data_IF_311260092440
#
_entry.id   IF_311260092440
#
_cell.length_a   1.000
_cell.length_b   1.000
_cell.length_c   1.000
_cell.angle_alpha   90.00
_cell.angle_beta   90.00
_cell.angle_gamma   90.00
#
_symmetry.space_group_name_H-M   'P 1'
#
loop_
_entity.id
_entity.type
_entity.pdbx_description
1 polymer ?
#
# COMPACT_ATOMS: atom_id res chain seq x y z
N UNK A 1 22.49 27.11 -13.53
CA UNK A 1 21.80 27.46 -12.38
C UNK A 1 20.94 26.54 -11.80
N UNK A 2 21.13 25.53 -11.15
CA UNK A 2 21.17 23.97 -10.48
C UNK A 2 20.96 24.84 -9.18
N UNK A 3 19.20 24.59 -8.82
CA UNK A 3 18.63 25.18 -7.00
C UNK A 3 18.95 24.12 -6.30
N UNK A 4 19.79 24.05 -5.42
CA UNK A 4 20.07 23.47 -4.28
C UNK A 4 19.28 23.28 -3.11
N UNK A 5 18.73 21.83 -3.04
CA UNK A 5 18.05 21.78 -1.72
C UNK A 5 19.18 20.92 -0.75
N UNK A 6 19.67 22.03 0.20
CA UNK A 6 20.69 21.58 1.36
C UNK A 6 20.24 20.71 2.11
N UNK A 7 20.91 19.55 2.34
CA UNK A 7 19.86 18.80 3.56
C UNK A 7 21.20 18.63 4.88
N UNK A 8 20.85 18.54 5.63
CA UNK A 8 22.15 18.29 6.97
C UNK A 8 23.13 17.55 6.57
N UNK A 9 24.62 17.73 6.95
CA UNK A 9 25.82 17.31 6.69
C UNK A 9 26.18 16.37 7.95
N UNK A 10 26.49 14.71 7.78
CA UNK A 10 26.88 14.25 8.69
C UNK A 10 28.83 14.06 8.98
N UNK A 11 29.77 14.95 9.43
CA UNK A 11 31.20 14.66 10.12
C UNK A 11 31.48 13.40 10.30
N UNK A 12 32.66 13.13 9.53
CA UNK A 12 32.73 11.82 9.59
C UNK A 12 34.60 11.98 10.13
N UNK A 13 34.94 12.32 11.02
CA UNK A 13 36.28 12.49 11.85
C UNK A 13 36.99 11.23 10.55
N UNK A 14 37.85 11.79 10.03
CA UNK A 14 39.14 11.07 9.64
C UNK A 14 39.80 10.24 10.60
N UNK A 15 39.83 8.59 10.59
CA UNK A 15 40.80 7.71 10.52
C UNK A 15 40.44 6.25 9.95
N UNK A 16 41.04 5.53 9.16
CA UNK A 16 41.03 4.39 8.59
C UNK A 16 40.07 4.21 7.57
N UNK A 17 40.52 3.85 6.53
CA UNK A 17 39.72 3.54 5.21
C UNK A 17 38.72 2.59 5.20
N UNK A 18 37.37 2.95 4.92
CA UNK A 18 35.76 2.48 5.10
C UNK A 18 36.07 1.20 4.23
N UNK A 19 35.67 0.33 4.92
CA UNK A 19 34.84 -1.03 4.52
C UNK A 19 33.53 -0.57 3.89
N UNK A 20 33.65 -1.30 2.10
CA UNK A 20 32.71 -1.18 1.75
C UNK A 20 31.17 -1.19 1.53
N UNK A 21 31.03 -1.64 3.34
CA UNK A 21 29.38 -2.16 3.94
C UNK A 21 28.88 -1.72 4.81
N UNK A 22 29.70 -0.26 4.93
CA UNK A 22 29.05 0.79 6.07
C UNK A 22 27.68 1.53 5.41
N UNK A 23 26.80 1.49 4.87
CA UNK A 23 25.89 1.69 4.91
C UNK A 23 24.88 3.15 6.03
N UNK A 24 25.03 4.15 5.79
CA UNK A 24 24.66 4.92 6.98
C UNK A 24 23.28 4.78 7.10
N UNK A 25 23.14 4.62 8.44
CA UNK A 25 21.80 4.34 9.14
C UNK A 25 20.30 5.25 8.14
N UNK A 26 20.20 4.88 7.46
CA UNK A 26 18.44 4.72 6.88
C UNK A 26 17.49 4.19 7.41
N UNK A 27 15.83 4.57 7.12
CA UNK A 27 15.07 3.83 7.67
C UNK A 27 15.07 2.23 6.97
N UNK A 28 14.77 1.37 8.39
CA UNK A 28 14.85 -0.04 8.39
C UNK A 28 14.09 -0.34 7.57
N UNK A 29 13.34 0.10 7.19
CA UNK A 29 12.40 -0.40 5.20
C UNK A 29 13.19 0.12 4.63
N UNK A 30 13.99 0.83 4.30
CA UNK A 30 14.92 0.55 2.85
C UNK A 30 13.80 1.35 1.63
N UNK A 31 14.57 1.71 0.45
CA UNK A 31 14.08 2.32 -0.57
C UNK A 31 13.28 1.05 -1.37
N UNK A 32 13.97 -0.50 -1.34
CA UNK A 32 13.48 -1.52 -1.64
C UNK A 32 12.07 -1.80 -1.86
N UNK A 33 11.90 -1.94 0.01
CA UNK A 33 10.56 -2.02 0.10
C UNK A 33 9.28 -1.18 -0.19
N UNK A 34 9.90 -0.02 -0.15
CA UNK A 34 8.79 0.93 -0.92
C UNK A 34 8.61 0.35 -2.39
N UNK A 35 9.76 0.49 -2.80
CA UNK A 35 9.71 -0.31 -4.55
C UNK A 35 8.61 -1.38 -4.76
N UNK A 36 9.03 -2.30 -4.26
CA UNK A 36 7.95 -3.25 -3.95
C UNK A 36 6.77 -3.41 -3.34
N UNK A 37 6.04 -2.27 -2.55
CA UNK A 37 4.80 -2.18 -2.62
C UNK A 37 4.10 -1.13 -3.15
N UNK A 38 4.99 -0.24 -3.90
CA UNK A 38 4.46 0.68 -5.17
C UNK A 38 3.95 -0.32 -6.63
N UNK A 39 4.90 -1.15 -7.00
CA UNK A 39 5.36 -2.22 -7.82
C UNK A 39 3.90 -2.89 -7.57
N UNK A 40 3.58 -3.40 -6.21
CA UNK A 40 2.34 -4.29 -5.97
C UNK A 40 1.12 -3.48 -6.05
N UNK A 41 1.01 -2.48 -5.53
CA UNK A 41 -0.52 -1.29 -6.28
C UNK A 41 -0.55 -1.46 -7.70
N UNK A 42 0.52 -1.08 -8.05
CA UNK A 42 0.01 -1.48 -9.73
C UNK A 42 -0.14 -2.61 -10.46
N UNK A 43 0.26 -3.44 -9.89
CA UNK A 43 0.48 -5.24 -10.52
C UNK A 43 -1.23 -5.24 -10.40
N UNK A 44 -1.57 -4.95 -8.64
CA UNK A 44 -2.91 -5.14 -8.45
C UNK A 44 -4.32 -4.12 -9.34
N UNK A 45 -4.12 -3.14 -9.65
CA UNK A 45 -4.46 -2.34 -10.65
C UNK A 45 -4.43 -3.05 -11.82
N UNK A 46 -3.74 -3.31 -12.31
CA UNK A 46 -3.49 -4.19 -14.09
C UNK A 46 -4.20 -5.33 -13.53
N UNK A 47 -4.52 -6.27 -12.42
CA UNK A 47 -5.29 -7.35 -12.71
C UNK A 47 -6.59 -6.84 -11.93
N UNK A 48 -6.99 -6.18 -11.61
CA UNK A 48 -8.50 -5.28 -11.50
C UNK A 48 -9.11 -5.16 -12.57
N UNK A 49 -8.00 -4.31 -13.42
CA UNK A 49 -8.55 -4.18 -14.83
C UNK A 49 -9.10 -5.10 -15.82
N UNK A 50 -8.32 -6.33 -15.92
CA UNK A 50 -8.53 -7.30 -16.59
C UNK A 50 -9.59 -8.16 -16.11
N UNK A 51 -10.08 -8.00 -14.61
CA UNK A 51 -11.06 -8.65 -14.38
C UNK A 51 -11.95 -8.22 -14.26
N UNK A 52 -12.14 -6.64 -14.37
CA UNK A 52 -13.25 -5.36 -14.67
C UNK A 52 -13.82 -5.74 -15.58
N UNK A 53 -13.21 -5.88 -16.68
CA UNK A 53 -12.90 -6.05 -18.59
C UNK A 53 -13.26 -7.25 -18.61
N UNK A 54 -13.01 -8.30 -18.12
CA UNK A 54 -13.70 -9.21 -18.32
C UNK A 54 -15.21 -10.23 -17.49
N UNK A 55 -15.58 -9.89 -16.00
CA UNK A 55 -16.73 -9.88 -15.53
C UNK A 55 -17.22 -9.01 -14.55
N UNK A 56 -17.54 -7.63 -15.88
CA UNK A 56 -18.42 -6.61 -14.65
C UNK A 56 -19.46 -7.01 -13.78
N UNK A 57 -19.51 -6.70 -12.01
CA UNK A 57 -20.26 -6.78 -11.32
C UNK A 57 -20.90 -5.43 -11.20
N UNK A 58 -22.52 -6.06 -10.98
CA UNK A 58 -23.21 -5.02 -10.50
C UNK A 58 -23.16 -4.75 -8.98
N UNK A 59 -23.22 -3.69 -8.44
CA UNK A 59 -23.11 -3.77 -6.83
C UNK A 59 -24.38 -3.64 -6.22
N UNK A 60 -24.75 -3.72 -4.80
CA UNK A 60 -26.12 -3.90 -4.41
C UNK A 60 -26.60 -2.61 -4.25
N UNK A 61 -26.37 -1.64 -3.88
CA UNK A 61 -27.23 -0.42 -3.75
C UNK A 61 -28.47 -0.46 -5.65
N UNK A 62 -27.89 -0.75 -6.88
CA UNK A 62 -28.93 -0.86 -7.57
C UNK A 62 -29.47 -1.54 -7.92
N UNK A 63 -29.65 -2.72 -7.09
CA UNK A 63 -30.81 -3.62 -7.04
C UNK A 63 -32.21 -3.01 -6.41
N UNK A 64 -32.20 -2.32 -5.47
CA UNK A 64 -33.31 -1.71 -4.91
C UNK A 64 -34.10 -0.13 -6.75
N UNK A 65 -33.23 -0.35 -7.61
CA UNK A 65 -33.87 0.74 -8.86
C UNK A 65 -35.49 0.28 -8.57
N UNK A 66 -35.95 1.16 -8.73
CA UNK A 66 -37.85 1.17 -8.92
C UNK A 66 -38.31 0.76 -10.27
N UNK A 67 -37.55 1.68 -11.16
CA UNK A 67 -37.32 1.51 -12.92
C UNK A 67 -37.54 0.31 -13.75
N UNK A 68 -37.07 -0.62 -12.99
CA UNK A 68 -37.02 -2.00 -13.33
C UNK A 68 -37.63 -2.94 -13.54
N UNK A 69 -38.43 -3.43 -14.93
CA UNK A 69 -39.89 -4.43 -14.69
C UNK A 69 -39.57 -5.61 -14.58
N UNK A 70 -40.17 -6.08 -14.47
CA UNK A 70 -40.27 -8.27 -14.41
C UNK A 70 -40.14 -8.28 -13.36
N UNK A 71 -40.02 -10.28 -13.37
CA UNK A 71 -39.95 -10.87 -12.42
C UNK A 71 -38.54 -10.57 -11.41
N UNK A 72 -37.43 -10.46 -12.41
CA UNK A 72 -36.12 -10.34 -12.02
C UNK A 72 -36.05 -8.78 -11.08
N UNK A 73 -36.51 -7.53 -11.60
CA UNK A 73 -36.63 -6.25 -10.82
C UNK A 73 -37.38 -6.50 -9.74
N UNK A 74 -38.32 -7.46 -9.37
CA UNK A 74 -39.04 -7.66 -8.33
C UNK A 74 -38.21 -8.71 -7.19
N UNK A 75 -37.65 -9.59 -7.73
CA UNK A 75 -36.30 -10.32 -6.50
C UNK A 75 -35.35 -9.18 -6.92
N UNK A 76 -34.90 -8.64 -7.09
CA UNK A 76 -34.09 -7.62 -6.61
C UNK A 76 -34.36 -6.34 -5.65
N UNK A 77 -35.41 -5.84 -5.72
CA UNK A 77 -36.31 -5.44 -4.72
C UNK A 77 -36.36 -6.11 -3.65
N UNK A 78 -36.70 -7.16 -3.50
CA UNK A 78 -37.03 -7.97 -2.10
C UNK A 78 -35.70 -8.66 -1.37
N UNK A 79 -34.36 -7.86 -1.73
CA UNK A 79 -33.31 -7.98 -1.29
C UNK A 79 -33.35 -6.78 -0.17
N UNK A 80 -33.86 -5.63 -0.31
CA UNK A 80 -33.99 -4.70 0.38
C UNK A 80 -32.99 -3.83 0.34
N UNK A 81 -32.02 -3.62 -0.07
CA UNK A 81 -30.31 -3.44 0.08
C UNK A 81 -31.10 -1.45 -0.20
N UNK A 82 -30.18 -0.34 0.71
CA UNK A 82 -30.29 1.03 0.70
C UNK A 82 -29.01 0.91 0.59
N UNK A 83 -29.24 1.79 -0.31
CA UNK A 83 -27.98 3.08 -0.68
C UNK A 83 -27.82 4.41 0.14
N UNK A 84 -27.21 3.60 1.95
CA UNK A 84 -26.79 5.56 2.12
C UNK A 84 -26.28 6.67 1.85
N UNK A 85 -25.55 6.51 0.81
CA UNK A 85 -24.92 7.56 0.16
C UNK A 85 -25.09 7.97 -0.65
N UNK A 86 -25.95 7.65 -1.73
CA UNK A 86 -26.27 8.33 -2.88
C UNK A 86 -28.13 8.50 -3.08
N UNK A 87 -28.45 8.22 -1.57
CA UNK A 87 -30.15 8.54 -1.39
C UNK A 87 -30.54 9.58 -1.53
N UNK A 88 -32.17 10.31 -1.45
CA UNK A 88 -32.47 11.54 -1.57
C UNK A 88 -31.63 12.58 -0.88
N UNK A 89 -30.77 12.41 0.22
CA UNK A 89 -30.28 13.26 0.91
C UNK A 89 -29.08 13.29 1.01
N UNK A 90 -28.42 12.17 -0.10
CA UNK A 90 -26.91 11.50 0.31
C UNK A 90 -25.83 12.69 -0.62
N UNK A 91 -24.73 12.26 -0.28
CA UNK A 91 -23.60 13.03 -1.02
C UNK A 91 -23.24 12.68 -2.09
N UNK A 92 -23.52 13.30 -3.55
CA UNK A 92 -23.27 13.17 -4.29
C UNK A 92 -21.75 13.68 -5.00
N UNK A 93 -21.35 12.59 -5.36
CA UNK A 93 -19.96 13.41 -5.55
C UNK A 93 -19.74 13.75 -7.29
N UNK A 94 -19.43 14.57 -7.67
CA UNK A 94 -18.95 15.05 -9.35
C UNK A 94 -18.48 13.68 -9.58
N UNK A 95 -17.48 13.25 -8.77
CA UNK A 95 -16.32 11.75 -9.51
C UNK A 95 -17.62 10.82 -9.59
N UNK A 96 -18.75 10.42 -8.49
CA UNK A 96 -19.36 9.24 -9.09
C UNK A 96 -20.46 9.45 -9.99
N UNK A 97 -20.98 10.02 -10.39
CA UNK A 97 -22.24 10.59 -11.42
C UNK A 97 -21.34 11.13 -12.57
N UNK A 98 -20.44 11.35 -13.13
CA UNK A 98 -19.58 11.26 -14.16
C UNK A 98 -19.64 10.16 -15.57
N UNK A 99 -19.85 10.20 -16.68
CA UNK A 99 -20.46 9.38 -17.67
C UNK A 99 -19.12 8.48 -18.20
N UNK A 100 -18.16 8.59 -17.34
CA UNK A 100 -16.44 7.95 -17.60
C UNK A 100 -16.24 7.12 -16.50
N UNK A 101 -17.15 7.14 -15.14
CA UNK A 101 -17.13 6.24 -14.42
C UNK A 101 -18.46 5.11 -14.59
N UNK A 102 -18.00 3.78 -14.58
CA UNK A 102 -18.56 2.40 -14.60
C UNK A 102 -19.24 2.53 -13.57
N UNK A 103 -20.04 2.47 -13.20
CA UNK A 103 -21.38 2.11 -12.07
C UNK A 103 -21.49 0.82 -11.82
N UNK A 104 -20.89 0.27 -12.98
CA UNK A 104 -21.11 -1.94 -12.61
C UNK A 104 -19.91 -2.10 -12.23
N UNK A 105 -19.06 -1.37 -11.62
CA UNK A 105 -17.40 -1.75 -11.94
C UNK A 105 -17.29 -2.68 -10.38
N UNK A 106 -18.41 -3.03 -9.86
CA UNK A 106 -17.99 -3.91 -7.91
C UNK A 106 -16.96 -4.65 -8.24
N UNK A 107 -16.89 -5.58 -8.84
CA UNK A 107 -15.82 -6.62 -8.64
C UNK A 107 -14.48 -5.97 -9.35
N UNK A 108 -13.18 -6.40 -9.17
CA UNK A 108 -12.58 -6.76 -7.65
C UNK A 108 -13.03 -5.39 -6.63
N UNK A 109 -13.33 -5.91 -5.59
CA UNK A 109 -13.24 -4.41 -4.85
C UNK A 109 -11.58 -3.74 -4.87
N UNK A 110 -11.00 -2.38 -4.99
CA UNK A 110 -10.16 -1.96 -5.20
C UNK A 110 -9.98 -1.08 -3.94
N UNK A 111 -10.93 -0.60 -3.47
CA UNK A 111 -11.04 0.13 -1.69
C UNK A 111 -10.69 -0.73 -0.60
N UNK A 112 -10.57 -1.95 -0.90
CA UNK A 112 -10.55 -2.46 0.35
C UNK A 112 -9.31 -3.49 -0.27
N UNK A 113 -9.29 -3.76 -1.47
CA UNK A 113 -7.89 -4.19 -1.66
C UNK A 113 -6.43 -3.31 -1.75
N UNK A 114 -6.81 -2.13 -1.93
CA UNK A 114 -5.52 -1.52 -1.26
C UNK A 114 -5.87 -0.76 0.20
N UNK A 115 -6.70 -1.15 1.27
CA UNK A 115 -6.67 -0.97 2.36
C UNK A 115 -5.97 -1.92 2.89
N UNK A 116 -6.10 -3.27 2.29
CA UNK A 116 -5.29 -4.30 2.81
C UNK A 116 -4.07 -4.34 2.53
N UNK A 117 -3.84 -3.35 1.48
CA UNK A 117 -1.94 -3.71 0.72
C UNK A 117 -1.74 -2.36 2.16
N UNK A 118 -2.12 -1.83 2.55
CA UNK A 118 -1.55 -0.71 3.19
C UNK A 118 -1.56 -0.88 4.87
N UNK A 119 -3.06 -2.12 4.93
CA UNK A 119 -3.04 -2.90 6.32
C UNK A 119 -1.74 -3.23 6.68
N UNK A 120 -1.31 -4.39 5.65
CA UNK A 120 0.02 -5.40 5.39
C UNK A 120 1.09 -4.55 5.27
N UNK A 121 1.15 -3.66 4.83
CA UNK A 121 2.66 -3.15 4.95
C UNK A 121 2.78 -2.25 5.95
N UNK A 122 1.82 -1.63 6.89
CA UNK A 122 2.03 -1.64 8.17
C UNK A 122 2.43 -2.68 8.96
N UNK A 123 1.90 -3.52 8.81
CA UNK A 123 1.98 -4.83 9.77
C UNK A 123 3.44 -5.10 9.32
N UNK A 124 3.92 -5.61 8.30
CA UNK A 124 5.14 -6.21 8.06
C UNK A 124 6.02 -5.02 7.98
N UNK A 125 6.11 -3.50 8.29
CA UNK A 125 7.26 -2.69 8.58
C UNK A 125 8.35 -2.84 9.55
N UNK A 126 9.53 -3.32 8.94
CA UNK A 126 10.70 -3.16 9.89
C UNK A 126 10.63 -2.30 10.81
N UNK A 127 10.23 -2.39 11.87
CA UNK A 127 10.65 -1.28 12.90
C UNK A 127 11.87 -1.48 13.70
N UNK A 128 12.44 -0.10 13.77
CA UNK A 128 14.11 -0.15 14.19
C UNK A 128 14.61 -0.89 15.32
N UNK A 129 15.42 -1.38 15.82
CA UNK A 129 15.88 -2.34 16.65
C UNK A 129 16.09 -1.95 18.17
N UNK A 130 15.49 -0.47 18.06
CA UNK A 130 15.40 -0.34 19.41
C UNK A 130 13.56 -0.02 19.95
N UNK A 131 12.92 -0.40 18.89
CA UNK A 131 11.54 -0.56 18.86
C UNK A 131 10.86 -2.20 19.28
N UNK A 132 12.07 -3.47 18.81
CA UNK A 132 11.86 -4.48 18.41
C UNK A 132 11.99 -5.34 20.43
N UNK A 133 11.97 -4.73 21.39
CA UNK A 133 12.55 -5.38 22.42
C UNK A 133 10.75 -5.68 22.98
N UNK A 134 10.77 -6.93 22.71
CA UNK A 134 9.55 -7.86 23.51
C UNK A 134 9.66 -8.00 24.75
N UNK A 135 8.65 -7.71 25.68
CA UNK A 135 8.92 -8.52 26.93
C UNK A 135 7.72 -9.81 27.30
N UNK A 136 8.98 -10.22 27.71
CA UNK A 136 8.53 -11.75 28.31
C UNK A 136 7.71 -11.84 29.51
N UNK A 137 6.51 -12.55 29.59
CA UNK A 137 5.92 -12.59 30.60
C UNK A 137 5.80 -14.11 30.84
N UNK A 138 6.06 -14.00 32.35
CA UNK A 138 6.36 -15.62 32.85
C UNK A 138 4.86 -15.69 33.91
N UNK A 139 4.04 -16.84 33.84
CA UNK A 139 2.77 -16.76 34.74
C UNK A 139 2.81 -18.46 34.68
N UNK A 140 2.92 -18.74 36.21
CA UNK A 140 3.07 -19.96 36.75
C UNK A 140 2.03 -20.80 36.53
N UNK A 141 1.70 -21.52 36.30
CA UNK A 141 -0.07 -21.93 35.91
C UNK A 141 -0.21 -22.76 37.64
N UNK A 142 -1.32 -22.12 38.72
CA UNK A 142 -1.73 -23.11 39.88
C UNK A 142 -1.78 -24.02 39.89
N UNK A 143 -2.27 -25.17 38.67
CA UNK A 143 -2.79 -26.87 38.82
C UNK A 143 -1.88 -27.90 38.38
N UNK A 144 -0.75 -26.89 37.14
CA UNK A 144 -0.06 -27.78 36.50
C UNK A 144 1.71 -27.60 36.43
N UNK A 145 2.52 -26.75 37.58
CA UNK A 145 3.18 -26.57 37.69
C UNK A 145 3.88 -25.99 36.97
N UNK A 146 3.94 -25.92 35.38
CA UNK A 146 4.45 -25.44 33.99
C UNK A 146 4.28 -23.89 34.24
N UNK A 147 5.51 -23.43 34.00
CA UNK A 147 5.56 -21.66 33.77
C UNK A 147 5.21 -21.64 31.94
N UNK A 148 4.09 -20.90 31.99
CA UNK A 148 4.02 -20.32 30.01
C UNK A 148 4.84 -19.05 30.50
N UNK A 149 5.57 -18.87 29.29
CA UNK A 149 6.30 -17.68 29.15
C UNK A 149 5.68 -17.53 27.84
N UNK A 150 5.01 -16.03 27.85
CA UNK A 150 4.45 -15.64 26.59
C UNK A 150 5.45 -14.61 26.11
N UNK A 151 6.08 -13.66 24.83
CA UNK A 151 6.42 -12.94 24.61
C UNK A 151 5.53 -11.99 24.05
N UNK A 152 5.47 -10.99 24.46
CA UNK A 152 4.43 -9.60 24.35
C UNK A 152 5.09 -8.91 23.20
N UNK A 153 4.92 -8.59 21.81
CA UNK A 153 4.95 -7.34 21.42
C UNK A 153 5.59 -6.28 21.66
N UNK A 154 6.47 -5.72 21.33
CA UNK A 154 6.58 -4.27 22.13
C UNK A 154 5.10 -3.41 21.43
N UNK A 155 4.91 -2.33 22.21
CA UNK A 155 3.60 -1.87 22.36
C UNK A 155 3.74 -0.70 21.12
N UNK A 156 4.72 -0.47 20.40
CA UNK A 156 4.68 -0.12 19.16
C UNK A 156 4.00 -1.19 17.93
N UNK A 157 4.66 -2.57 18.07
CA UNK A 157 4.92 -3.43 17.09
C UNK A 157 3.33 -3.84 17.52
N UNK A 158 2.58 -3.53 18.39
CA UNK A 158 1.23 -4.12 18.79
C UNK A 158 0.06 -3.16 18.02
N UNK A 159 0.68 -1.55 18.58
CA UNK A 159 -0.02 -0.10 17.58
C UNK A 159 0.29 -0.68 16.01
N UNK A 160 0.95 -1.39 15.64
CA UNK A 160 1.05 -1.34 14.24
C UNK A 160 0.43 -2.30 13.65
N UNK A 161 0.29 -3.75 14.43
CA UNK A 161 -0.56 -4.13 14.31
C UNK A 161 -2.20 -4.14 14.55
N UNK A 162 -2.38 -3.69 15.33
CA UNK A 162 -4.54 -3.11 15.70
C UNK A 162 -4.52 -1.81 14.22
N UNK A 163 -3.67 -0.92 13.93
CA UNK A 163 -4.00 -0.11 13.05
C UNK A 163 -3.84 -0.89 11.65
N UNK A 164 -2.82 -2.04 11.45
CA UNK A 164 -2.96 -2.12 10.44
C UNK A 164 -4.14 -3.96 10.07
N UNK A 165 -5.10 -4.02 10.83
CA UNK A 165 -6.10 -4.76 10.70
C UNK A 165 -7.43 -3.60 10.48
N UNK A 166 -7.45 -2.79 11.77
CA UNK A 166 -8.15 -1.81 11.57
C UNK A 166 -8.80 -1.27 10.90
N UNK A 167 -7.61 -0.62 9.91
CA UNK A 167 -8.21 -0.14 8.60
C UNK A 167 -8.56 -1.00 7.35
N UNK A 168 -8.33 -1.65 7.06
CA UNK A 168 -9.11 -2.83 6.14
C UNK A 168 -10.40 -3.08 6.92
N UNK A 169 -10.11 -3.58 8.28
CA UNK A 169 -11.88 -4.07 8.78
C UNK A 169 -12.56 -2.77 8.54
N UNK A 170 -12.27 -1.50 8.76
CA UNK A 170 -13.49 0.12 8.60
C UNK A 170 -13.58 -0.35 7.19
N UNK A 171 -12.73 0.12 6.31
CA UNK A 171 -12.77 -0.15 5.11
C UNK A 171 -13.68 -1.39 4.42
N UNK A 172 -14.21 -1.93 4.87
CA UNK A 172 -14.80 -2.85 5.03
C UNK A 172 -16.56 -3.08 5.49
N UNK A 173 -16.20 -2.86 6.63
CA UNK A 173 -17.95 -2.47 7.18
C UNK A 173 -18.33 -1.22 6.11
N UNK A 174 -17.16 0.08 5.79
CA UNK A 174 -17.68 1.20 5.14
C UNK A 174 -18.64 0.72 3.63
N UNK A 175 -17.62 -0.21 2.56
CA UNK A 175 -18.29 -0.09 1.52
C UNK A 175 -19.61 -1.36 1.71
N UNK A 176 -19.40 -2.17 2.43
CA UNK A 176 -21.04 -2.98 3.05
C UNK A 176 -22.19 -1.88 3.60
N UNK A 177 -21.85 -1.31 4.64
CA UNK A 177 -22.72 -0.32 4.83
C UNK A 177 -23.52 0.55 4.22
N UNK A 178 -22.48 0.85 3.04
CA UNK A 178 -22.57 1.72 2.06
C UNK A 178 -23.33 1.01 0.54
N UNK A 179 -23.75 0.05 1.06
CA UNK A 179 -24.38 -1.01 -0.33
C UNK A 179 -23.47 -1.01 -1.69
N UNK A 180 -21.98 -0.60 -1.29
CA UNK A 180 -21.42 -0.18 -2.51
C UNK A 180 -20.76 -1.51 -3.03
N UNK A 181 -20.31 -2.53 -2.46
CA UNK A 181 -19.44 -3.65 -2.42
C UNK A 181 -20.60 -5.25 -1.69
N UNK A 182 -20.32 -6.14 -2.22
CA UNK A 182 -20.79 -7.48 -1.52
C UNK A 182 -19.52 -8.02 -0.68
N UNK A 183 -19.94 -8.83 0.29
CA UNK A 183 -18.61 -9.27 0.99
C UNK A 183 -17.55 -9.95 0.30
N UNK A 184 -18.32 -10.74 -0.88
CA UNK A 184 -17.23 -11.76 -2.43
C UNK A 184 -16.57 -10.98 -3.18
N UNK A 185 -17.11 -9.09 -3.42
CA UNK A 185 -15.83 -8.33 -3.80
C UNK A 185 -14.83 -8.10 -3.01
N UNK A 186 -15.38 -8.19 -1.80
CA UNK A 186 -13.70 -7.31 -0.92
C UNK A 186 -12.88 -8.81 -1.15
N UNK A 187 -13.62 -10.09 -0.82
CA UNK A 187 -12.98 -11.56 -1.11
C UNK A 187 -12.04 -11.51 -2.06
N UNK A 188 -12.90 -11.47 -3.44
CA UNK A 188 -12.42 -10.68 -4.86
C UNK A 188 -10.49 -10.02 -4.79
N UNK A 189 -11.20 -8.52 -4.04
CA UNK A 189 -10.18 -8.30 -3.88
C UNK A 189 -8.95 -8.14 -3.16
N UNK A 190 -8.88 -8.75 -1.99
CA UNK A 190 -7.84 -9.69 -1.17
C UNK A 190 -7.07 -10.88 -1.54
N UNK A 191 -8.22 -11.55 -2.87
CA UNK A 191 -7.24 -12.12 -3.24
C UNK A 191 -6.29 -11.83 -4.34
N UNK A 192 -6.99 -10.66 -4.89
CA UNK A 192 -6.28 -9.81 -6.24
C UNK A 192 -4.51 -9.08 -5.83
N UNK A 193 -5.14 -8.90 -4.12
CA UNK A 193 -4.32 -7.88 -3.72
C UNK A 193 -3.16 -9.25 -3.37
N UNK A 194 -3.33 -10.38 -2.90
CA UNK A 194 -2.46 -11.01 -2.28
C UNK A 194 -1.99 -11.91 -3.95
N UNK A 195 -2.01 -11.89 -4.58
CA UNK A 195 -1.67 -12.54 -6.41
C UNK A 195 -0.32 -11.22 -6.80
N UNK A 196 -1.05 -9.84 -6.62
CA UNK A 196 0.07 -9.21 -6.64
C UNK A 196 1.26 -8.76 -5.39
N UNK A 197 0.84 -9.03 -4.47
CA UNK A 197 1.92 -8.90 -2.79
C UNK A 197 2.86 -10.12 -4.00
N UNK A 198 2.86 -11.15 -4.00
CA UNK A 198 3.73 -12.15 -4.57
C UNK A 198 4.43 -12.14 -5.90
N UNK A 199 3.35 -11.69 -7.12
CA UNK A 199 3.52 -11.42 -8.23
C UNK A 199 4.05 -10.06 -8.48
N UNK A 200 3.96 -9.13 -7.70
CA UNK A 200 4.89 -7.74 -8.39
C UNK A 200 6.15 -7.58 -9.41
N UNK A 201 7.22 -8.96 -8.98
CA UNK A 201 8.15 -8.69 -9.78
C UNK A 201 7.98 -9.54 -11.44
N UNK A 202 6.38 -9.09 -11.87
CA UNK A 202 6.32 -9.55 -13.09
C UNK A 202 6.16 -7.95 -13.93
N UNK A 203 5.46 -7.08 -13.31
CA UNK A 203 5.76 -5.54 -13.51
C UNK A 203 7.55 -5.20 -13.91
N UNK A 204 8.50 -5.94 -13.43
CA UNK A 204 10.12 -5.83 -13.85
C UNK A 204 10.45 -6.21 -15.53
N UNK A 205 9.39 -7.18 -16.33
CA UNK A 205 9.48 -7.56 -17.42
C UNK A 205 8.85 -6.32 -18.28
N UNK A 206 8.60 -5.38 -18.04
CA UNK A 206 7.55 -4.05 -18.40
C UNK A 206 9.31 -2.73 -18.64
N UNK A 207 9.83 -3.13 -17.63
CA UNK A 207 11.39 -1.96 -17.41
C UNK A 207 11.50 -1.94 -19.41
N UNK A 208 12.43 -3.03 -20.31
CA UNK A 208 12.32 -2.03 -21.44
C UNK A 208 10.93 -1.44 -21.88
N UNK A 209 9.97 -1.43 -21.53
CA UNK A 209 9.04 -0.61 -22.08
C UNK A 209 9.21 0.79 -21.70
N UNK A 210 9.50 0.76 -20.13
CA UNK A 210 9.41 1.83 -19.76
C UNK A 210 10.74 2.59 -20.05
N UNK A 211 12.23 1.99 -20.62
CA UNK A 211 13.35 2.69 -20.87
C UNK A 211 12.72 3.24 -22.42
N UNK A 212 12.24 2.28 -22.67
CA UNK A 212 11.39 2.80 -24.46
C UNK A 212 10.71 4.40 -24.59
N UNK A 213 9.63 3.89 -23.52
CA UNK A 213 9.03 5.23 -23.90
C UNK A 213 9.22 6.93 -22.85
N UNK A 214 10.51 6.15 -21.98
CA UNK A 214 11.17 7.59 -21.28
C UNK A 214 12.24 7.37 -22.14
N UNK A 215 12.80 7.32 -23.20
CA UNK A 215 13.93 7.60 -24.76
C UNK A 215 12.89 8.19 -25.70
N UNK A 216 11.65 7.78 -25.90
CA UNK A 216 10.33 8.58 -26.60
C UNK A 216 10.19 9.95 -26.22
N UNK A 217 10.12 9.93 -25.12
CA UNK A 217 9.71 11.68 -24.27
C UNK A 217 10.63 12.21 -23.44
N UNK A 218 12.52 11.86 -24.11
CA UNK A 218 13.48 12.76 -23.78
C UNK A 218 13.68 13.20 -22.63
N UNK A 219 12.65 11.94 -21.62
CA UNK A 219 13.04 11.79 -19.91
C UNK A 219 14.28 11.22 -19.26
N UNK A 220 15.29 11.44 -18.67
CA UNK A 220 16.08 10.90 -18.24
C UNK A 220 15.56 10.54 -16.96
N UNK A 221 16.14 8.96 -16.70
CA UNK A 221 15.77 8.33 -15.31
C UNK A 221 17.03 8.70 -14.18
N UNK A 222 15.96 9.05 -12.66
CA UNK A 222 17.27 10.10 -12.12
C UNK A 222 17.80 8.95 -11.07
N UNK A 223 19.12 8.64 -11.65
CA UNK A 223 20.15 7.84 -11.17
C UNK A 223 20.18 7.85 -9.28
N UNK A 224 20.13 7.22 -8.66
CA UNK A 224 21.18 7.07 -7.26
C UNK A 224 22.74 7.18 -7.33
N UNK A 225 23.32 7.62 -7.29
CA UNK A 225 24.71 8.00 -7.83
C UNK A 225 25.29 8.48 -5.60
N UNK A 226 25.77 7.70 -5.25
CA UNK A 226 27.02 8.34 -4.09
C UNK A 226 28.52 9.40 -4.82
N UNK A 227 27.92 10.80 -4.66
CA UNK A 227 28.98 11.63 -5.13
C UNK A 227 30.24 12.47 -4.20
N UNK A 228 31.23 11.78 -4.47
CA UNK A 228 32.15 12.60 -3.87
C UNK A 228 31.98 14.32 -4.00
N UNK A 229 32.05 14.94 -3.11
CA UNK A 229 32.34 16.53 -3.02
C UNK A 229 33.75 16.71 -2.04
N UNK A 230 34.42 17.51 -2.84
CA UNK A 230 35.65 18.12 -2.56
C UNK A 230 35.19 19.56 -1.51
N UNK A 231 35.05 19.40 -0.16
CA UNK A 231 34.76 21.07 0.31
C UNK A 231 36.60 21.94 -0.09
N UNK A 232 36.40 23.15 -0.41
CA UNK A 232 37.59 23.43 -0.44
C UNK A 232 37.96 24.22 0.27
N UNK A 233 38.38 24.13 1.52
CA UNK A 233 39.32 24.92 2.43
C UNK A 233 40.15 23.70 3.36
N UNK A 234 39.54 22.11 3.74
CA UNK A 234 40.89 21.40 3.36
C UNK A 234 40.81 20.27 3.09
N UNK A 235 41.88 19.12 2.89
CA UNK A 235 41.72 18.11 1.85
C UNK A 235 40.64 17.13 2.59
N UNK A 236 39.68 16.96 2.86
CA UNK A 236 38.90 16.13 3.46
C UNK A 236 37.79 16.32 2.03
N UNK A 237 37.81 14.71 1.88
CA UNK A 237 36.32 14.36 1.02
C UNK A 237 35.18 14.14 1.74
N UNK A 238 33.88 14.96 1.48
CA UNK A 238 32.91 14.70 1.89
C UNK A 238 32.27 13.50 0.76
N UNK A 239 31.75 12.76 1.59
CA UNK A 239 30.50 11.82 0.55
C UNK A 239 29.39 12.36 0.95
N UNK A 240 28.54 13.01 -0.16
CA UNK A 240 27.44 13.65 -0.27
C UNK A 240 26.25 12.35 -0.93
N UNK A 241 25.34 11.67 -0.39
CA UNK A 241 24.07 11.11 -1.32
C UNK A 241 23.30 12.26 -1.52
N UNK A 242 23.87 11.98 -3.62
CA UNK A 242 22.58 12.87 -4.15
C UNK A 242 21.87 12.36 -5.10
N UNK A 243 21.12 12.99 -5.64
CA UNK A 243 20.49 12.58 -6.84
C UNK A 243 20.78 13.49 -7.81
N UNK A 244 21.55 12.27 -8.91
CA UNK A 244 22.77 13.16 -10.36
C UNK A 244 21.30 12.72 -11.26
N UNK A 245 20.65 14.10 -11.53
CA UNK A 245 19.76 14.04 -12.91
C UNK A 245 20.76 14.99 -14.06
N UNK A 246 21.16 13.90 -14.95
CA UNK A 246 22.48 13.95 -16.59
C UNK A 246 21.28 14.64 -17.16
#
# INVERSE_FOLDING_TARGET
MQNRIDLPSYRQRSDKSPSPNREPHGSPAGPKLYEARRRTMATCNLIAFIVFTLWPCMPPRLLSDPDVPGAVGREARSFGFVDTVHGAEGESSVWTQNKFCNQYAAMPSLHFGYSLLVGLTIIFLPLAPQHQRSKTFSVRTPFAGKTLRLRLPSARRMACLVVGVAYPAIILVAIVATANHFILDAVAGAMVCGLAWTGNRVLLNLLPLEDYFLWCVRIDKPERKAVWFHDGEDDERVLRKGVVVR
#
